data_IF_614781122143
#
_entry.id   IF_614781122143
#
_cell.length_a   1.000
_cell.length_b   1.000
_cell.length_c   1.000
_cell.angle_alpha   90.00
_cell.angle_beta   90.00
_cell.angle_gamma   90.00
#
_symmetry.space_group_name_H-M   'P 1'
#
loop_
_entity.id
_entity.type
_entity.pdbx_description
1 polymer ?
#
# COMPACT_ATOMS: atom_id res chain seq x y z
N UNK A 1 14.42 0.94 17.58
CA UNK A 1 13.92 1.77 17.38
C UNK A 1 13.55 2.56 18.38
N UNK A 2 14.00 3.62 18.76
CA UNK A 2 13.57 4.47 19.58
C UNK A 2 13.78 6.08 19.18
N UNK A 3 13.32 6.73 19.97
CA UNK A 3 13.32 8.27 19.89
C UNK A 3 13.62 8.65 20.47
N UNK A 4 14.80 9.76 20.71
CA UNK A 4 15.25 10.67 21.80
C UNK A 4 14.16 11.59 21.99
N UNK A 5 13.83 11.51 23.26
CA UNK A 5 12.52 12.23 23.13
C UNK A 5 10.78 12.25 22.81
N UNK A 6 10.95 11.32 22.03
CA UNK A 6 8.73 10.82 21.93
C UNK A 6 9.02 11.47 20.60
N UNK A 7 9.50 11.93 20.09
CA UNK A 7 9.63 12.41 18.19
C UNK A 7 9.68 11.15 17.53
N UNK A 8 9.00 10.91 16.39
CA UNK A 8 8.62 9.82 15.67
C UNK A 8 10.03 9.86 14.97
N UNK A 9 10.63 8.83 14.86
CA UNK A 9 12.13 8.92 14.12
C UNK A 9 11.53 8.95 12.73
N UNK A 10 12.83 9.84 11.72
CA UNK A 10 12.57 10.04 10.52
C UNK A 10 12.83 8.81 9.48
N UNK A 11 13.09 7.94 9.96
CA UNK A 11 13.22 6.64 9.23
C UNK A 11 12.19 5.50 9.03
N UNK A 12 11.13 5.74 10.13
CA UNK A 12 9.99 5.47 10.20
C UNK A 12 9.04 6.38 9.22
N UNK A 13 9.22 7.42 9.16
CA UNK A 13 8.43 7.89 7.89
C UNK A 13 8.56 8.11 7.12
N UNK A 14 10.25 7.46 6.49
CA UNK A 14 10.46 7.01 5.25
C UNK A 14 10.18 5.98 5.19
N UNK A 15 10.45 4.83 5.87
CA UNK A 15 9.58 2.98 5.94
C UNK A 15 8.62 3.15 5.18
N UNK A 16 7.40 4.00 6.24
CA UNK A 16 6.38 4.32 5.73
C UNK A 16 5.30 4.74 4.71
N UNK A 17 6.51 5.72 3.68
CA UNK A 17 6.03 6.12 2.62
C UNK A 17 6.77 5.33 1.50
N UNK A 18 7.82 4.52 1.83
CA UNK A 18 8.81 3.21 0.83
C UNK A 18 7.52 1.93 0.66
N UNK A 19 7.61 1.83 1.90
CA UNK A 19 6.61 0.14 1.96
C UNK A 19 4.91 0.48 1.50
N UNK A 20 4.46 1.14 1.45
CA UNK A 20 3.25 2.61 1.10
C UNK A 20 3.26 1.93 -0.77
N UNK A 21 4.39 2.76 -0.92
CA UNK A 21 4.49 2.40 -2.62
C UNK A 21 4.33 1.71 -3.29
N UNK A 22 5.66 0.12 -2.51
CA UNK A 22 5.74 -0.68 -2.35
C UNK A 22 4.65 -2.04 -2.95
N UNK A 23 3.87 -1.47 -1.65
CA UNK A 23 2.86 -2.54 -1.64
C UNK A 23 1.84 -2.45 -2.88
N UNK A 24 1.54 -0.41 -3.29
CA UNK A 24 0.67 -0.17 -4.40
C UNK A 24 1.16 -0.57 -5.38
N UNK A 25 2.09 -0.77 -5.81
CA UNK A 25 3.22 -1.30 -7.34
C UNK A 25 2.75 -2.70 -7.25
N UNK A 26 2.90 -3.76 -6.29
CA UNK A 26 2.97 -4.77 -6.26
C UNK A 26 1.47 -5.27 -6.22
N UNK A 27 0.23 -4.60 -5.84
CA UNK A 27 -0.96 -5.08 -6.13
C UNK A 27 -1.29 -4.58 -7.04
N UNK A 28 -0.90 -3.32 -7.65
CA UNK A 28 -1.27 -3.24 -9.32
C UNK A 28 -0.86 -4.14 -10.49
N UNK A 29 0.34 -4.50 -9.90
CA UNK A 29 0.94 -5.70 -11.10
C UNK A 29 0.33 -7.09 -11.03
N UNK A 30 -0.19 -7.52 -9.47
CA UNK A 30 -0.84 -8.29 -9.05
C UNK A 30 -2.67 -8.48 -9.54
N UNK A 31 -2.88 -7.50 -10.18
CA UNK A 31 -4.53 -7.17 -10.74
C UNK A 31 -3.99 -7.27 -11.91
N UNK A 32 -2.93 -6.56 -12.73
CA UNK A 32 -2.53 -6.95 -13.80
C UNK A 32 -2.42 -7.98 -14.64
N UNK A 33 -1.58 -9.03 -13.66
CA UNK A 33 -1.19 -10.53 -14.07
C UNK A 33 -2.31 -11.39 -13.51
N UNK A 34 -3.39 -11.12 -13.03
CA UNK A 34 -4.59 -11.85 -12.92
C UNK A 34 -5.73 -11.28 -14.08
N UNK A 35 -5.64 -10.24 -14.57
CA UNK A 35 -6.25 -9.72 -15.83
C UNK A 35 -7.81 -10.12 -15.91
N UNK A 36 -8.58 -10.60 -16.47
CA UNK A 36 -9.92 -11.29 -16.48
C UNK A 36 -10.31 -11.79 -15.51
N UNK A 37 -9.50 -12.84 -15.17
CA UNK A 37 -9.77 -13.75 -13.54
C UNK A 37 -9.73 -13.01 -12.62
N UNK A 38 -9.33 -11.82 -11.91
CA UNK A 38 -9.26 -10.52 -11.30
C UNK A 38 -11.15 -10.39 -10.94
N UNK A 39 -11.71 -10.33 -12.05
CA UNK A 39 -13.30 -10.05 -12.31
C UNK A 39 -14.03 -10.34 -11.09
N UNK A 40 -13.86 -11.73 -10.67
CA UNK A 40 -15.42 -12.23 -10.30
C UNK A 40 -14.58 -12.13 -8.88
N UNK A 41 -15.87 -11.59 -8.42
CA UNK A 41 -15.32 -11.63 -6.95
C UNK A 41 -16.64 -12.22 -5.73
N UNK A 42 -16.76 -12.99 -5.35
CA UNK A 42 -18.05 -13.37 -4.56
C UNK A 42 -19.04 -14.22 -5.23
N UNK A 43 -18.68 -14.74 -6.46
CA UNK A 43 -19.54 -15.50 -7.43
C UNK A 43 -19.93 -16.35 -7.77
N UNK A 44 -19.56 -17.12 -6.78
CA UNK A 44 -19.99 -18.47 -6.33
C UNK A 44 -19.53 -19.39 -7.19
N UNK A 45 -20.22 -20.92 -6.84
CA UNK A 45 -19.51 -22.54 -7.64
C UNK A 45 -19.51 -22.03 -9.30
N UNK A 46 -18.34 -23.02 -9.49
CA UNK A 46 -18.16 -23.01 -11.42
C UNK A 46 -17.72 -21.98 -11.79
N UNK A 47 -17.23 -20.80 -11.14
CA UNK A 47 -15.98 -20.01 -11.63
C UNK A 47 -14.58 -20.69 -11.89
N UNK A 48 -14.13 -20.58 -12.95
CA UNK A 48 -12.65 -21.39 -13.81
C UNK A 48 -11.65 -20.00 -13.47
N UNK A 49 -11.80 -18.89 -12.90
CA UNK A 49 -10.32 -18.10 -12.41
C UNK A 49 -10.29 -18.67 -11.22
N UNK A 50 -8.86 -18.70 -10.83
CA UNK A 50 -7.57 -19.08 -10.02
C UNK A 50 -8.66 -18.22 -8.47
N UNK A 51 -8.64 -19.10 -7.89
CA UNK A 51 -9.15 -18.24 -6.33
C UNK A 51 -7.97 -16.54 -5.92
N UNK A 52 -6.97 -16.99 -6.21
CA UNK A 52 -5.82 -15.59 -5.99
C UNK A 52 -5.92 -14.93 -6.93
N UNK A 53 -6.56 -15.15 -7.89
CA UNK A 53 -6.60 -13.87 -9.23
C UNK A 53 -8.07 -13.47 -8.83
N UNK A 54 -9.36 -14.13 -8.44
CA UNK A 54 -10.81 -13.52 -7.74
C UNK A 54 -10.18 -12.41 -6.87
N UNK A 55 -9.28 -12.75 -5.96
CA UNK A 55 -9.01 -11.68 -4.90
C UNK A 55 -7.75 -10.94 -4.86
N UNK A 56 -7.25 -10.36 -6.29
CA UNK A 56 -6.10 -9.68 -6.66
C UNK A 56 -6.70 -8.61 -6.63
N UNK A 57 -7.81 -7.96 -7.34
CA UNK A 57 -9.05 -6.93 -7.08
C UNK A 57 -9.18 -5.97 -6.40
N UNK A 58 -10.01 -6.98 -5.42
CA UNK A 58 -10.53 -6.48 -4.10
C UNK A 58 -9.69 -6.48 -2.94
N UNK A 59 -8.30 -7.36 -3.18
CA UNK A 59 -7.04 -7.07 -2.38
C UNK A 59 -6.60 -5.39 -2.52
N UNK A 60 -6.08 -5.59 -4.08
CA UNK A 60 -5.79 -4.19 -4.44
C UNK A 60 -6.42 -2.91 -4.07
N UNK A 61 -7.82 -2.74 -4.43
CA UNK A 61 -8.47 -1.74 -3.89
C UNK A 61 -8.74 -1.52 -2.01
N UNK A 62 -8.80 -2.44 -1.45
CA UNK A 62 -8.63 -2.35 -0.21
C UNK A 62 -7.75 -1.68 0.40
N UNK A 63 -6.16 -1.97 0.09
CA UNK A 63 -4.83 -1.58 0.35
C UNK A 63 -4.47 0.09 -0.48
N UNK A 64 -5.41 0.36 -1.28
CA UNK A 64 -5.46 1.58 -1.45
C UNK A 64 -5.40 2.80 -0.37
N UNK A 65 -6.06 2.72 0.62
CA UNK A 65 -6.39 3.23 1.98
C UNK A 65 -4.63 3.52 2.60
N UNK A 66 -3.63 2.36 1.93
CA UNK A 66 -2.59 2.89 3.00
C UNK A 66 -1.86 3.90 2.52
N UNK A 67 -1.81 4.37 1.44
CA UNK A 67 -1.07 5.79 1.17
C UNK A 67 -2.10 6.99 1.78
N UNK A 68 -3.08 7.07 2.53
CA UNK A 68 -4.00 7.46 3.39
C UNK A 68 -3.88 7.65 4.77
N UNK A 69 -4.65 6.21 4.84
CA UNK A 69 -4.56 6.23 6.72
C UNK A 69 -3.09 6.65 7.27
N UNK A 70 -3.43 6.87 8.60
CA UNK A 70 -2.03 6.91 9.58
C UNK A 70 -0.97 8.08 8.74
N UNK A 71 -1.83 8.92 8.27
CA UNK A 71 -0.96 10.03 7.52
C UNK A 71 -0.49 9.62 6.22
N UNK A 72 -1.05 10.82 5.46
CA UNK A 72 -0.92 10.64 3.82
C UNK A 72 0.50 10.56 3.26
N UNK A 73 1.00 10.06 2.38
CA UNK A 73 1.81 10.12 1.12
C UNK A 73 2.81 11.65 1.60
N UNK A 74 2.01 12.63 1.27
CA UNK A 74 2.24 13.80 0.82
C UNK A 74 2.73 14.30 2.59
N UNK A 75 1.98 13.95 3.58
CA UNK A 75 2.42 14.39 5.20
C UNK A 75 4.12 13.75 5.31
N UNK A 76 3.63 12.78 4.89
CA UNK A 76 5.18 11.66 5.06
C UNK A 76 6.43 12.52 4.46
N UNK A 77 5.98 12.80 3.29
CA UNK A 77 7.60 13.67 2.45
C UNK A 77 7.45 14.88 3.00
N UNK A 78 6.45 15.50 3.62
CA UNK A 78 6.76 16.73 4.02
C UNK A 78 7.80 16.91 5.64
N UNK A 79 7.17 15.48 6.39
CA UNK A 79 7.83 15.02 7.85
C UNK A 79 9.49 14.79 6.93
N UNK A 80 9.56 13.49 5.99
CA UNK A 80 11.25 13.68 5.68
C UNK A 80 12.11 14.77 5.71
N UNK A 81 11.00 16.03 4.69
CA UNK A 81 11.83 17.13 4.17
C UNK A 81 12.25 17.85 5.31
N UNK A 82 11.53 18.26 6.20
CA UNK A 82 11.78 18.83 7.79
C UNK A 82 12.71 18.45 8.61
N UNK A 83 12.45 16.88 8.81
CA UNK A 83 13.40 16.10 9.63
C UNK A 83 14.59 15.59 9.07
N UNK A 84 14.65 15.08 7.65
CA UNK A 84 16.06 14.87 7.21
C UNK A 84 17.03 15.68 6.46
N UNK A 85 15.96 16.91 5.72
CA UNK A 85 16.74 17.92 4.66
C UNK A 85 16.67 18.91 5.92
N UNK A 86 15.43 19.26 6.44
CA UNK A 86 15.75 20.01 6.89
C UNK A 86 15.36 21.48 6.50
N UNK A 87 14.05 21.27 5.69
CA UNK A 87 13.55 21.94 4.52
C UNK A 87 11.92 22.78 5.40
#
# INVERSE_FOLDING_TARGET
ADSAGGKPSPASSLLKLRGSELQQATLELLVDVAGRDSLPFGAGPGISSPVWAQHAAPTYLNYRKVSIYSGSSEVQRSIIASSILGL
#
